data_IF_225752505104
#
_entry.id   IF_225752505104
#
_cell.length_a   1.000
_cell.length_b   1.000
_cell.length_c   1.000
_cell.angle_alpha   90.00
_cell.angle_beta   90.00
_cell.angle_gamma   90.00
#
_symmetry.space_group_name_H-M   'P 1'
#
loop_
_entity.id
_entity.type
_entity.pdbx_description
1 polymer ?
#
# COMPACT_ATOMS: atom_id res chain seq x y z
N UNK A 1 23.64 -8.93 22.23
CA UNK A 1 23.08 -10.58 21.51
C UNK A 1 22.09 -9.99 20.35
N UNK A 2 22.63 -10.26 19.41
CA UNK A 2 21.53 -10.37 18.13
C UNK A 2 20.11 -10.67 18.24
N UNK A 3 19.08 -10.59 18.52
CA UNK A 3 17.65 -11.47 17.95
C UNK A 3 17.82 -12.14 17.02
N UNK A 4 18.27 -13.22 16.63
CA UNK A 4 17.98 -13.51 14.59
C UNK A 4 16.74 -12.88 14.51
N UNK A 5 16.73 -12.57 13.23
CA UNK A 5 15.37 -11.72 12.48
C UNK A 5 14.04 -12.96 12.52
N UNK A 6 14.88 -14.13 12.83
CA UNK A 6 13.48 -15.59 13.04
C UNK A 6 12.86 -15.38 14.00
N UNK A 7 13.30 -15.05 15.21
CA UNK A 7 12.31 -15.19 16.48
C UNK A 7 11.71 -13.59 16.57
N UNK A 8 11.87 -12.53 15.97
CA UNK A 8 10.83 -11.37 15.76
C UNK A 8 9.40 -11.55 15.09
N UNK A 9 9.76 -12.52 14.18
CA UNK A 9 8.01 -12.83 13.07
C UNK A 9 7.56 -14.34 14.26
N UNK A 10 7.96 -15.12 14.93
CA UNK A 10 7.50 -15.78 15.75
C UNK A 10 6.77 -15.10 16.84
N UNK A 11 6.90 -14.11 17.35
CA UNK A 11 6.62 -13.66 18.21
C UNK A 11 5.13 -12.67 17.63
N UNK A 12 5.55 -11.90 16.73
CA UNK A 12 4.00 -11.28 15.71
C UNK A 12 3.07 -12.45 15.36
N UNK A 13 3.56 -13.56 15.00
CA UNK A 13 2.26 -14.79 14.65
C UNK A 13 1.75 -15.43 15.78
N UNK A 14 2.56 -15.23 17.18
CA UNK A 14 1.98 -15.55 18.55
C UNK A 14 0.92 -14.65 18.76
N UNK A 15 1.31 -13.76 18.56
CA UNK A 15 0.28 -12.24 18.80
C UNK A 15 -1.29 -12.18 18.07
N UNK A 16 -0.83 -12.68 16.80
CA UNK A 16 -2.17 -13.28 15.77
C UNK A 16 -3.33 -13.84 15.71
N UNK A 17 -2.59 -15.03 16.56
CA UNK A 17 -3.40 -15.96 17.23
C UNK A 17 -3.84 -15.93 18.64
N UNK A 18 -4.26 -14.40 19.19
CA UNK A 18 -4.33 -14.22 20.37
C UNK A 18 -5.87 -13.40 19.98
N UNK A 19 -7.08 -14.22 20.10
CA UNK A 19 -7.90 -13.53 19.47
C UNK A 19 -8.98 -12.74 20.91
N UNK A 20 -8.46 -11.70 21.49
CA UNK A 20 -8.99 -10.38 22.37
C UNK A 20 -9.05 -8.70 22.07
N UNK A 21 -10.19 -8.07 22.60
CA UNK A 21 -9.56 -6.76 22.27
C UNK A 21 -8.51 -6.13 23.41
N UNK A 22 -7.00 -5.89 22.14
CA UNK A 22 -6.45 -4.72 23.23
C UNK A 22 -7.19 -3.78 23.56
N UNK A 23 -7.33 -2.99 24.80
CA UNK A 23 -7.43 -1.85 25.50
C UNK A 23 -6.26 -1.09 25.35
N UNK A 24 -6.11 -0.14 25.10
CA UNK A 24 -5.05 1.04 24.51
C UNK A 24 -4.45 1.26 26.02
N UNK A 25 -3.44 1.65 26.71
CA UNK A 25 -2.91 2.15 27.83
C UNK A 25 -2.35 3.28 27.58
N UNK A 26 -3.34 4.62 27.96
CA UNK A 26 -2.01 5.86 27.65
C UNK A 26 -0.72 6.13 28.74
N UNK A 27 -0.08 6.67 28.27
CA UNK A 27 1.71 7.29 28.70
C UNK A 27 1.69 8.00 30.19
N UNK A 28 0.70 7.49 30.65
CA UNK A 28 0.65 8.85 32.18
C UNK A 28 1.24 7.59 33.23
N UNK A 29 1.37 6.33 33.18
CA UNK A 29 1.56 5.55 34.55
C UNK A 29 3.10 5.38 34.67
N UNK A 30 3.97 6.24 34.18
CA UNK A 30 5.50 5.55 33.92
C UNK A 30 6.28 6.59 34.30
N UNK A 31 6.09 7.23 35.79
CA UNK A 31 7.43 8.14 36.56
C UNK A 31 7.23 7.31 38.07
N UNK A 32 8.31 6.26 38.17
CA UNK A 32 9.39 6.82 39.51
C UNK A 32 9.72 5.64 39.76
N UNK A 33 11.28 5.97 39.82
CA UNK A 33 12.23 5.14 40.63
C UNK A 33 13.42 4.28 39.45
N UNK A 34 14.37 5.09 39.27
CA UNK A 34 15.98 4.67 39.53
C UNK A 34 17.16 3.88 38.93
N UNK A 35 18.02 4.28 38.08
CA UNK A 35 19.37 4.50 37.83
C UNK A 35 20.14 3.05 37.23
N UNK A 36 20.85 3.13 36.21
CA UNK A 36 21.81 3.20 35.85
C UNK A 36 22.05 1.59 35.18
N UNK A 37 21.63 1.22 34.12
CA UNK A 37 22.39 0.00 32.99
C UNK A 37 21.66 0.42 31.84
N UNK A 38 22.50 0.60 30.78
CA UNK A 38 21.92 0.52 29.34
C UNK A 38 21.00 -0.79 29.02
N UNK A 39 19.37 -1.14 29.64
CA UNK A 39 18.97 -2.01 29.92
C UNK A 39 17.97 -2.12 28.45
N UNK A 40 18.82 -3.05 27.01
CA UNK A 40 17.70 -3.68 26.59
C UNK A 40 16.71 -4.96 27.30
N UNK A 41 15.77 -4.52 27.50
CA UNK A 41 15.08 -5.49 28.71
C UNK A 41 13.61 -4.90 28.36
N UNK A 42 12.80 -4.99 27.37
CA UNK A 42 11.34 -4.77 26.99
C UNK A 42 10.40 -5.88 28.07
N UNK A 43 10.21 -5.54 29.45
CA UNK A 43 9.74 -5.86 30.40
C UNK A 43 8.50 -5.98 29.81
N UNK A 44 7.66 -7.30 29.35
CA UNK A 44 6.45 -7.86 28.92
C UNK A 44 5.38 -6.95 30.50
N UNK A 45 4.41 -6.15 30.36
CA UNK A 45 3.04 -6.01 31.10
C UNK A 45 2.38 -7.49 31.29
N UNK A 46 2.66 -7.80 32.38
CA UNK A 46 1.84 -9.44 32.93
C UNK A 46 0.70 -8.90 33.48
N UNK A 47 -0.14 -8.62 32.79
CA UNK A 47 -1.25 -8.50 32.94
C UNK A 47 -2.24 -9.34 32.22
N UNK A 48 -2.16 -10.28 31.89
CA UNK A 48 -2.96 -12.06 31.82
C UNK A 48 -3.59 -12.59 32.76
N UNK A 49 -3.60 -12.14 33.85
CA UNK A 49 -4.28 -12.55 35.37
C UNK A 49 -5.26 -12.43 35.48
N UNK A 50 -5.76 -10.98 35.26
CA UNK A 50 -6.74 -10.18 35.31
C UNK A 50 -8.52 -11.26 35.61
N UNK A 51 -8.30 -12.01 34.51
CA UNK A 51 -9.33 -12.37 34.18
C UNK A 51 -10.14 -13.59 34.81
N UNK A 52 -9.10 -14.51 35.50
CA UNK A 52 -9.63 -15.48 36.56
C UNK A 52 -10.02 -14.87 37.98
N UNK A 53 -9.09 -14.11 38.10
CA UNK A 53 -9.83 -13.16 39.62
C UNK A 53 -10.85 -12.21 39.71
N UNK A 54 -11.30 -12.15 38.63
CA UNK A 54 -12.54 -11.31 38.33
C UNK A 54 -13.61 -12.28 38.09
N UNK A 55 -13.32 -13.14 37.81
CA UNK A 55 -14.57 -14.62 37.74
C UNK A 55 -15.01 -15.18 38.80
N UNK A 56 -13.39 -15.26 39.92
CA UNK A 56 -13.80 -15.31 41.44
C UNK A 56 -14.59 -14.56 42.29
N UNK A 57 -14.29 -13.27 41.72
CA UNK A 57 -15.10 -12.25 42.73
C UNK A 57 -16.59 -12.12 42.17
N UNK A 58 -17.25 -12.48 40.87
CA UNK A 58 -18.78 -12.47 40.54
C UNK A 58 -19.39 -14.00 41.44
N UNK A 59 -18.88 -14.04 41.92
CA UNK A 59 -19.32 -15.56 42.22
C UNK A 59 -20.10 -15.19 44.06
N UNK A 60 -19.28 -14.14 44.80
CA UNK A 60 -19.72 -13.69 46.37
C UNK A 60 -20.28 -12.53 46.02
N UNK A 61 -20.75 -11.70 45.08
CA UNK A 61 -21.35 -10.56 45.35
C UNK A 61 -23.07 -10.94 45.26
N UNK A 62 -23.71 -11.12 44.98
CA UNK A 62 -24.94 -11.84 44.70
C UNK A 62 -25.90 -11.50 45.94
N UNK A 63 -25.57 -10.56 46.68
CA UNK A 63 -26.36 -10.21 48.23
C UNK A 63 -26.49 -8.40 48.35
N UNK A 64 -27.71 -7.85 47.49
CA UNK A 64 -28.42 -6.51 48.41
C UNK A 64 -27.93 -4.95 47.85
N UNK A 65 -28.44 -4.08 47.84
CA UNK A 65 -29.52 -3.97 48.18
C UNK A 65 -30.07 -1.94 47.66
N UNK A 66 -30.71 -1.96 47.17
CA UNK A 66 -31.17 -0.37 47.06
C UNK A 66 -30.89 0.68 46.42
N UNK A 67 -31.27 1.24 45.73
CA UNK A 67 -31.79 2.98 45.74
C UNK A 67 -31.28 4.22 45.07
N UNK A 68 -31.93 4.56 44.30
CA UNK A 68 -32.24 6.13 44.56
C UNK A 68 -31.72 7.27 43.76
N UNK A 69 -31.94 7.78 42.59
CA UNK A 69 -32.09 9.11 41.89
C UNK A 69 -31.22 10.72 41.55
N UNK A 70 -31.45 10.74 40.71
CA UNK A 70 -31.04 12.39 40.94
C UNK A 70 -30.69 12.85 39.19
N UNK A 71 -31.46 14.06 39.10
CA UNK A 71 -32.03 14.43 37.74
C UNK A 71 -31.71 16.05 37.12
N UNK A 72 -31.36 15.84 35.96
CA UNK A 72 -31.04 17.54 35.56
C UNK A 72 -29.81 17.97 35.21
N UNK A 73 -29.23 18.70 34.05
CA UNK A 73 -29.97 19.42 33.03
C UNK A 73 -28.87 19.90 32.25
N UNK A 74 -28.85 19.93 30.65
CA UNK A 74 -28.41 20.95 29.61
C UNK A 74 -28.86 22.77 30.35
N UNK A 75 -28.36 23.57 29.89
CA UNK A 75 -28.68 24.29 28.25
C UNK A 75 -27.10 25.11 27.40
N UNK A 76 -27.75 24.87 25.97
CA UNK A 76 -26.94 25.74 25.30
C UNK A 76 -26.76 27.37 25.51
N UNK A 77 -25.56 28.00 24.47
CA UNK A 77 -26.03 28.93 23.80
C UNK A 77 -24.63 29.63 23.13
N UNK A 78 -24.60 30.50 22.00
CA UNK A 78 -25.46 30.68 20.63
C UNK A 78 -24.02 31.92 20.27
N UNK A 79 -24.33 31.74 18.70
CA UNK A 79 -23.60 33.27 18.03
C UNK A 79 -22.53 33.84 18.28
N UNK A 80 -21.66 34.41 16.75
CA UNK A 80 -21.68 34.92 15.51
C UNK A 80 -20.71 35.98 15.04
N UNK A 81 -20.71 36.00 14.37
CA UNK A 81 -19.93 37.35 13.54
C UNK A 81 -18.44 37.14 13.09
N UNK A 82 -18.48 37.22 11.89
CA UNK A 82 -18.16 38.27 10.54
C UNK A 82 -17.11 39.31 10.61
N UNK A 83 -15.99 39.59 9.90
CA UNK A 83 -16.14 40.35 8.46
C UNK A 83 -14.82 40.23 7.71
N UNK A 84 -15.22 40.31 6.19
CA UNK A 84 -14.17 40.70 5.24
C UNK A 84 -13.26 41.76 5.36
N UNK A 85 -11.89 41.57 4.47
CA UNK A 85 -11.66 41.95 3.12
C UNK A 85 -10.59 42.82 3.32
N UNK A 86 -10.15 43.57 2.44
CA UNK A 86 -9.48 43.11 0.84
C UNK A 86 -7.89 43.20 0.42
N UNK A 87 -7.65 42.57 -0.74
CA UNK A 87 -7.31 42.75 -1.90
C UNK A 87 -6.21 43.90 -2.20
N UNK A 88 -5.38 43.74 -2.94
CA UNK A 88 -4.22 44.73 -4.28
C UNK A 88 -3.29 43.92 -4.33
N UNK A 89 -2.42 44.13 -5.79
CA UNK A 89 -2.60 43.72 -7.35
C UNK A 89 -1.72 43.72 -7.44
N UNK A 90 -1.22 42.94 -8.84
CA UNK A 90 -0.12 42.91 -9.90
C UNK A 90 1.21 43.41 -9.78
N UNK A 91 1.76 42.91 -10.80
CA UNK A 91 3.68 43.48 -11.15
C UNK A 91 4.14 42.64 -12.00
N UNK A 92 3.50 42.55 -12.85
CA UNK A 92 4.33 41.89 -14.95
C UNK A 92 5.57 42.56 -14.95
N UNK A 93 6.74 42.58 -15.38
CA UNK A 93 7.71 42.67 -16.37
C UNK A 93 8.60 41.80 -16.37
N UNK A 94 8.43 41.13 -17.50
CA UNK A 94 10.16 40.64 -18.30
C UNK A 94 9.81 41.58 -19.55
N UNK A 95 10.52 41.85 -20.82
CA UNK A 95 11.88 40.74 -21.31
C UNK A 95 13.24 41.95 -21.47
N UNK A 96 14.50 41.68 -21.39
CA UNK A 96 15.32 41.89 -22.60
C UNK A 96 16.16 41.05 -23.03
N UNK A 97 16.36 40.23 -24.34
CA UNK A 97 17.45 39.73 -24.74
C UNK A 97 18.98 40.11 -25.27
N UNK A 98 20.37 40.16 -25.11
CA UNK A 98 21.46 40.63 -25.64
C UNK A 98 22.38 39.59 -25.72
N UNK A 99 22.79 39.67 -27.17
CA UNK A 99 23.80 38.63 -28.00
C UNK A 99 25.02 38.66 -27.32
N UNK A 100 25.72 37.10 -28.20
CA UNK A 100 26.99 37.23 -27.74
C UNK A 100 28.07 37.78 -28.42
N UNK A 101 28.80 37.26 -28.47
CA UNK A 101 30.36 37.02 -28.59
C UNK A 101 30.64 35.58 -29.49
N UNK A 102 31.48 35.06 -30.33
CA UNK A 102 32.07 34.24 -30.82
C UNK A 102 33.66 34.73 -29.97
N UNK A 103 34.62 33.62 -29.71
CA UNK A 103 35.36 32.04 -30.66
C UNK A 103 36.03 31.76 -29.48
N UNK A 104 36.32 30.47 -29.65
CA UNK A 104 36.99 29.74 -29.83
C UNK A 104 37.36 27.84 -29.53
N UNK A 105 37.92 27.67 -30.55
CA UNK A 105 38.28 26.45 -31.17
C UNK A 105 38.54 25.38 -30.00
N UNK A 106 38.07 23.96 -29.89
CA UNK A 106 38.39 22.93 -28.73
C UNK A 106 37.25 21.80 -29.47
N UNK A 107 37.79 21.04 -30.20
CA UNK A 107 37.74 19.59 -30.38
C UNK A 107 36.32 19.23 -29.84
N UNK A 108 35.58 18.98 -30.71
CA UNK A 108 34.13 18.05 -30.50
C UNK A 108 34.19 17.13 -31.03
N UNK A 109 34.38 15.89 -29.79
CA UNK A 109 33.96 14.58 -29.81
C UNK A 109 32.97 13.86 -31.03
N UNK A 110 33.11 13.65 -32.03
CA UNK A 110 32.23 13.11 -33.03
C UNK A 110 31.05 12.11 -31.82
N UNK A 111 29.95 13.24 -32.58
CA UNK A 111 28.83 12.78 -31.97
C UNK A 111 28.51 10.76 -32.52
N UNK A 112 28.30 10.10 -31.69
CA UNK A 112 27.96 9.18 -31.91
C UNK A 112 26.38 9.61 -32.27
N UNK A 113 25.85 9.49 -33.35
CA UNK A 113 24.37 9.63 -33.88
C UNK A 113 23.51 9.03 -32.76
N UNK A 114 22.79 9.57 -32.13
CA UNK A 114 21.83 9.27 -31.19
C UNK A 114 20.86 8.71 -32.13
N UNK A 115 20.42 7.19 -31.83
CA UNK A 115 19.22 6.80 -32.68
C UNK A 115 17.93 7.78 -33.33
N UNK A 116 17.59 8.27 -34.28
CA UNK A 116 16.12 9.24 -34.33
C UNK A 116 15.27 8.52 -33.04
N UNK A 117 14.98 10.07 -31.98
CA UNK A 117 13.77 9.72 -31.26
C UNK A 117 12.84 9.17 -31.82
N UNK A 118 12.23 7.82 -31.87
CA UNK A 118 11.12 6.87 -32.06
C UNK A 118 9.89 7.11 -31.01
N UNK A 119 9.52 8.26 -31.62
CA UNK A 119 7.48 8.47 -31.24
C UNK A 119 6.55 7.27 -31.55
N UNK A 120 6.26 5.74 -30.78
CA UNK A 120 5.27 5.22 -31.17
C UNK A 120 4.06 5.29 -31.02
N UNK A 121 3.30 5.49 -31.60
CA UNK A 121 1.49 5.95 -31.28
C UNK A 121 0.39 4.36 -31.35
N UNK A 122 -0.35 3.99 -30.49
CA UNK A 122 -1.17 3.33 -30.61
C UNK A 122 -2.18 3.80 -29.84
N UNK A 123 -3.46 2.19 -29.73
CA UNK A 123 -4.56 2.37 -28.74
C UNK A 123 -4.36 1.31 -27.69
N UNK A 124 -5.07 1.18 -26.54
CA UNK A 124 -5.39 0.37 -25.52
C UNK A 124 -6.85 0.26 -25.26
N UNK A 125 -8.10 -0.18 -25.83
CA UNK A 125 -9.19 -0.25 -25.50
C UNK A 125 -9.42 1.66 -26.59
N UNK A 126 -10.38 2.29 -25.81
CA UNK A 126 -10.34 3.92 -26.30
C UNK A 126 -9.42 4.83 -26.32
N UNK A 127 -8.58 4.30 -24.62
CA UNK A 127 -7.56 5.22 -24.66
C UNK A 127 -6.41 4.81 -26.03
N UNK A 128 -6.09 6.44 -26.16
CA UNK A 128 -4.49 6.26 -27.02
C UNK A 128 -3.37 6.64 -26.16
N UNK A 129 -2.15 6.11 -26.65
CA UNK A 129 -1.02 5.92 -26.06
C UNK A 129 -0.12 6.99 -27.11
N UNK A 130 0.96 6.76 -26.26
CA UNK A 130 2.43 7.45 -26.89
C UNK A 130 3.27 6.70 -25.97
N UNK A 131 4.49 6.23 -26.98
CA UNK A 131 5.74 5.65 -26.65
C UNK A 131 6.94 6.10 -26.48
N UNK A 132 7.74 6.88 -26.20
CA UNK A 132 9.36 7.73 -26.58
C UNK A 132 10.59 6.27 -26.25
N UNK A 133 10.78 6.18 -27.49
CA UNK A 133 12.16 4.95 -27.23
C UNK A 133 13.38 5.76 -26.92
N UNK A 134 13.02 6.67 -26.63
CA UNK A 134 14.60 7.74 -26.46
C UNK A 134 14.76 7.59 -24.95
N UNK A 135 13.35 7.39 -24.22
CA UNK A 135 13.43 8.09 -22.62
C UNK A 135 12.51 6.54 -22.05
N UNK A 136 11.85 5.65 -22.67
CA UNK A 136 10.98 4.61 -22.26
C UNK A 136 9.83 5.01 -21.22
N UNK A 137 9.03 6.35 -21.65
CA UNK A 137 8.04 6.89 -21.55
C UNK A 137 7.01 6.16 -22.66
N UNK A 138 6.14 5.90 -21.40
CA UNK A 138 4.72 5.67 -21.61
C UNK A 138 3.37 6.41 -21.62
N UNK A 139 2.96 7.41 -22.19
CA UNK A 139 1.93 7.95 -21.86
C UNK A 139 -0.01 7.55 -22.59
N UNK A 140 -0.55 7.85 -21.57
CA UNK A 140 -1.87 7.24 -21.88
C UNK A 140 -2.82 8.69 -21.98
N UNK A 141 -3.53 8.70 -23.47
CA UNK A 141 -4.57 9.74 -23.18
C UNK A 141 -6.06 9.50 -22.57
N UNK A 142 -6.63 10.44 -22.78
CA UNK A 142 -8.30 9.82 -22.24
C UNK A 142 -8.95 8.66 -22.95
N UNK A 143 -9.81 8.11 -22.11
CA UNK A 143 -10.13 6.78 -22.66
C UNK A 143 -10.18 5.80 -21.78
N UNK A 144 -11.16 4.59 -22.00
CA UNK A 144 -10.87 3.27 -20.97
C UNK A 144 -9.78 2.20 -21.37
N UNK A 145 -8.81 1.84 -20.77
CA UNK A 145 -7.83 0.48 -21.15
C UNK A 145 -9.39 -0.71 -21.03
N UNK A 146 -8.20 -1.79 -21.98
CA UNK A 146 -9.07 -2.69 -22.60
C UNK A 146 -8.31 -4.43 -22.46
N UNK A 147 -7.33 -3.33 -22.69
CA UNK A 147 -6.05 -5.43 -23.04
C UNK A 147 -4.92 -5.05 -21.97
N UNK A 148 -3.87 -6.38 -21.37
CA UNK A 148 -3.66 -6.51 -20.80
C UNK A 148 -1.80 -5.72 -21.58
N UNK A 149 -1.24 -4.93 -20.79
CA UNK A 149 -0.62 -3.98 -21.60
C UNK A 149 0.61 -4.47 -22.31
N UNK A 150 1.53 -5.52 -21.91
CA UNK A 150 2.30 -6.29 -22.24
C UNK A 150 1.71 -6.84 -24.00
N UNK A 151 0.81 -7.33 -24.09
CA UNK A 151 0.19 -7.76 -25.34
C UNK A 151 0.07 -6.41 -26.44
N UNK A 152 -0.43 -5.69 -25.66
CA UNK A 152 -0.94 -4.55 -26.75
C UNK A 152 0.45 -3.42 -27.07
N UNK A 153 1.51 -3.41 -26.36
CA UNK A 153 2.44 -3.12 -26.50
C UNK A 153 3.12 -4.14 -27.64
N UNK A 154 3.16 -5.05 -27.24
CA UNK A 154 4.03 -5.92 -28.29
C UNK A 154 3.63 -6.03 -29.82
N UNK A 155 2.66 -5.73 -29.56
CA UNK A 155 1.52 -6.04 -30.79
C UNK A 155 1.91 -4.68 -31.64
N UNK A 156 2.31 -3.78 -31.03
CA UNK A 156 2.47 -2.11 -31.77
C UNK A 156 3.94 -2.19 -31.86
N UNK A 157 4.63 -3.28 -31.84
CA UNK A 157 6.49 -3.64 -31.85
C UNK A 157 6.94 -2.38 -30.99
N UNK A 158 6.47 -2.50 -29.86
CA UNK A 158 7.06 -1.85 -28.63
C UNK A 158 7.66 -3.30 -27.85
N UNK A 159 9.17 -3.33 -27.03
CA UNK A 159 9.61 -4.41 -26.33
C UNK A 159 8.59 -4.09 -25.27
N UNK A 160 8.12 -4.55 -24.03
CA UNK A 160 7.70 -4.53 -22.93
C UNK A 160 8.51 -3.93 -21.93
N UNK A 161 10.13 -4.43 -21.81
CA UNK A 161 10.80 -3.96 -21.16
C UNK A 161 11.67 -3.18 -21.44
N UNK A 162 11.39 -2.26 -22.41
CA UNK A 162 11.81 -0.78 -22.58
C UNK A 162 10.78 0.45 -21.96
N UNK A 163 9.64 -0.25 -21.63
CA UNK A 163 8.46 0.85 -20.95
C UNK A 163 9.36 0.95 -19.03
N UNK A 164 9.87 2.47 -19.28
CA UNK A 164 10.39 2.56 -17.79
C UNK A 164 9.91 3.09 -16.78
N UNK A 165 8.90 3.70 -17.17
CA UNK A 165 7.85 4.90 -17.01
C UNK A 165 6.38 4.65 -17.63
N UNK A 166 4.93 5.20 -16.77
CA UNK A 166 4.29 5.33 -17.29
C UNK A 166 2.90 6.75 -16.72
N UNK A 167 2.91 7.56 -17.64
CA UNK A 167 1.83 8.35 -17.40
C UNK A 167 0.69 8.33 -17.97
N UNK A 168 -0.43 8.89 -17.56
CA UNK A 168 -1.67 8.99 -16.96
C UNK A 168 -2.43 10.55 -17.51
N UNK A 169 -2.46 10.76 -18.78
CA UNK A 169 -3.27 12.03 -18.70
C UNK A 169 -4.78 12.04 -17.86
N UNK A 170 -5.68 13.27 -18.02
CA UNK A 170 -6.84 13.09 -17.71
C UNK A 170 -7.89 12.44 -18.29
N UNK A 171 -8.52 11.71 -17.48
CA UNK A 171 -10.24 10.82 -18.14
C UNK A 171 -9.24 9.32 -18.76
N UNK A 172 -7.89 9.11 -18.09
CA UNK A 172 -7.44 7.77 -18.36
C UNK A 172 -8.68 7.13 -17.29
N UNK A 173 -9.50 5.69 -17.80
CA UNK A 173 -9.97 4.75 -16.99
C UNK A 173 -9.68 3.35 -16.92
N UNK A 174 -9.17 2.54 -15.79
CA UNK A 174 -9.37 1.43 -15.48
C UNK A 174 -10.70 0.76 -16.37
N UNK A 175 -10.04 -0.58 -16.91
CA UNK A 175 -11.43 -1.98 -16.64
C UNK A 175 -11.77 -2.00 -15.80
N UNK A 176 -13.35 -2.43 -15.31
CA UNK A 176 -13.67 -3.30 -14.68
C UNK A 176 -12.87 -4.63 -14.18
N UNK A 177 -12.42 -5.38 -15.24
CA UNK A 177 -11.22 -6.62 -14.98
C UNK A 177 -9.86 -5.86 -15.49
N UNK A 178 -8.95 -5.07 -14.45
CA UNK A 178 -7.78 -4.84 -14.79
C UNK A 178 -6.98 -6.03 -14.37
N UNK A 179 -6.72 -7.44 -13.85
CA UNK A 179 -6.49 -8.05 -13.85
C UNK A 179 -5.01 -8.27 -15.09
N UNK A 180 -4.08 -8.26 -14.16
CA UNK A 180 -2.89 -8.48 -15.30
C UNK A 180 -2.27 -7.20 -16.31
N UNK A 181 -2.84 -6.33 -15.97
CA UNK A 181 -3.13 -4.61 -17.09
C UNK A 181 -1.60 -4.75 -16.81
N UNK A 182 -1.04 -4.17 -16.16
CA UNK A 182 0.51 -3.88 -16.18
C UNK A 182 1.42 -4.67 -15.86
N UNK A 183 0.96 -6.23 -16.03
CA UNK A 183 2.10 -7.15 -15.71
C UNK A 183 3.35 -7.34 -16.78
N UNK A 184 4.38 -7.73 -16.12
CA UNK A 184 5.44 -8.55 -16.83
C UNK A 184 6.46 -7.54 -17.74
N UNK A 185 5.87 -5.73 -17.06
CA UNK A 185 6.75 -5.12 -17.91
C UNK A 185 8.18 -4.90 -16.98
N UNK A 186 9.01 -5.46 -16.99
CA UNK A 186 10.26 -5.97 -16.35
C UNK A 186 11.17 -4.79 -16.28
N UNK A 187 10.82 -3.70 -17.24
CA UNK A 187 11.58 -2.18 -17.12
C UNK A 187 11.09 -1.14 -16.10
N UNK A 188 9.49 -1.26 -16.34
CA UNK A 188 8.60 -0.78 -15.45
C UNK A 188 9.26 -0.02 -13.83
N UNK A 189 9.85 1.28 -14.01
CA UNK A 189 10.32 1.18 -12.74
C UNK A 189 9.49 2.56 -11.64
N UNK A 190 8.62 3.16 -12.81
CA UNK A 190 7.94 4.35 -12.09
C UNK A 190 6.51 4.66 -12.82
N UNK A 191 5.98 4.61 -12.12
CA UNK A 191 4.24 5.29 -12.31
C UNK A 191 4.69 7.31 -12.09
N UNK A 192 3.95 7.88 -13.13
CA UNK A 192 4.26 9.65 -12.57
C UNK A 192 2.74 10.08 -12.86
N UNK A 193 2.30 10.67 -11.70
CA UNK A 193 1.24 11.12 -11.14
C UNK A 193 -0.38 10.06 -11.68
N UNK A 194 0.15 9.02 -10.68
CA UNK A 194 -1.62 8.50 -10.81
C UNK A 194 -2.60 9.04 -10.39
N UNK A 195 -2.91 9.93 -9.95
CA UNK A 195 -4.00 10.88 -9.83
C UNK A 195 -4.88 10.87 -11.13
N UNK A 196 -4.42 10.85 -12.28
CA UNK A 196 -5.07 10.82 -13.59
C UNK A 196 -5.92 9.73 -13.87
N UNK A 197 -5.39 8.36 -13.23
CA UNK A 197 -5.62 6.90 -13.35
C UNK A 197 -7.15 6.46 -12.63
N UNK A 198 -8.61 6.65 -13.24
CA UNK A 198 -9.73 6.35 -12.68
C UNK A 198 -9.92 4.77 -12.65
N UNK A 199 -9.42 3.94 -10.85
CA UNK A 199 -9.59 2.84 -10.80
C UNK A 199 -11.19 2.51 -10.31
N UNK A 200 -11.67 3.59 -10.34
CA UNK A 200 -13.21 3.38 -9.45
C UNK A 200 -14.60 2.53 -9.46
N UNK A 201 -13.80 2.31 -10.92
CA UNK A 201 -15.01 1.13 -11.41
C UNK A 201 -14.32 -0.43 -11.43
N UNK A 202 -13.29 -0.78 -10.72
CA UNK A 202 -12.56 -1.91 -10.97
C UNK A 202 -13.06 -2.86 -10.17
N UNK A 203 -13.70 -4.13 -10.22
CA UNK A 203 -13.69 -5.28 -9.53
C UNK A 203 -12.64 -6.13 -9.39
N UNK A 204 -12.11 -6.54 -10.27
CA UNK A 204 -10.21 -7.48 -10.13
C UNK A 204 -8.99 -6.58 -10.30
N UNK A 205 -8.19 -6.45 -9.99
CA UNK A 205 -6.66 -6.21 -9.72
C UNK A 205 -5.84 -7.29 -9.55
N UNK A 206 -6.05 -8.64 -9.84
CA UNK A 206 -4.84 -9.76 -9.81
C UNK A 206 -4.20 -9.28 -10.90
N UNK A 207 -2.87 -9.95 -10.25
CA UNK A 207 -1.59 -9.91 -11.01
C UNK A 207 -1.21 -8.10 -11.39
N UNK A 208 -1.51 -7.30 -11.45
CA UNK A 208 -1.73 -5.57 -11.39
C UNK A 208 -0.31 -5.34 -12.04
N UNK A 209 0.71 -5.50 -10.87
CA UNK A 209 2.01 -5.58 -11.16
C UNK A 209 3.12 -6.81 -10.95
N UNK A 210 2.43 -8.09 -11.44
CA UNK A 210 2.76 -9.36 -11.45
C UNK A 210 4.41 -9.61 -12.39
N UNK A 211 5.54 -9.96 -12.00
CA UNK A 211 6.78 -9.90 -12.07
C UNK A 211 7.41 -8.58 -12.87
N UNK A 212 7.17 -7.50 -12.60
CA UNK A 212 7.19 -6.03 -12.49
C UNK A 212 8.96 -6.28 -11.93
N UNK A 213 9.63 -7.06 -12.01
CA UNK A 213 11.56 -6.70 -11.64
C UNK A 213 11.83 -5.59 -10.80
N UNK A 214 11.88 -4.61 -11.86
CA UNK A 214 12.26 -2.95 -11.65
C UNK A 214 11.05 -2.23 -10.83
N UNK A 215 10.26 -2.28 -10.52
CA UNK A 215 9.47 -1.33 -9.94
C UNK A 215 9.86 -0.68 -8.80
N UNK A 216 10.09 0.39 -8.49
CA UNK A 216 10.76 1.54 -7.58
C UNK A 216 10.26 1.24 -6.39
N UNK A 217 11.33 1.81 -5.73
CA UNK A 217 11.96 1.75 -4.27
C UNK A 217 10.36 2.08 -3.66
N UNK A 218 9.73 2.77 -3.83
CA UNK A 218 8.30 3.51 -3.43
C UNK A 218 7.57 4.07 -4.32
N UNK A 219 6.85 3.37 -4.74
CA UNK A 219 5.39 3.27 -5.76
C UNK A 219 4.36 4.07 -4.60
N UNK A 220 3.97 4.87 -4.90
CA UNK A 220 2.62 6.05 -4.36
C UNK A 220 1.49 5.05 -5.20
N UNK A 221 0.80 4.46 -4.88
CA UNK A 221 -0.67 4.07 -4.94
C UNK A 221 -1.62 4.46 -4.36
N UNK A 222 -1.86 5.57 -3.23
CA UNK A 222 -2.43 6.17 -2.36
C UNK A 222 -4.34 6.60 -3.23
N UNK A 223 -3.59 7.45 -4.32
CA UNK A 223 -4.90 7.74 -5.31
C UNK A 223 -5.48 6.45 -5.70
N UNK A 224 -5.58 5.29 -6.20
CA UNK A 224 -5.90 4.08 -6.18
C UNK A 224 -7.38 3.89 -5.58
N UNK A 225 -8.52 3.96 -5.65
CA UNK A 225 -10.14 3.51 -5.56
C UNK A 225 -10.24 2.03 -5.81
N UNK A 226 -9.86 1.76 -4.41
CA UNK A 226 -10.39 -0.06 -4.35
C UNK A 226 -11.32 -0.72 -3.51
N UNK A 227 -12.29 0.45 -3.82
CA UNK A 227 -13.63 0.25 -2.65
C UNK A 227 -14.86 -0.82 -3.35
N UNK A 228 -14.62 -1.17 -4.72
CA UNK A 228 -15.52 -2.06 -5.34
C UNK A 228 -14.48 -3.00 -5.85
N UNK A 229 -13.03 -3.57 -4.90
CA UNK A 229 -12.58 -4.63 -5.74
C UNK A 229 -13.07 -5.51 -4.96
N UNK A 230 -12.66 -7.04 -5.29
CA UNK A 230 -13.04 -8.06 -5.31
C UNK A 230 -12.21 -8.98 -5.41
N UNK A 231 -11.16 -8.75 -6.00
CA UNK A 231 -9.54 -9.60 -5.89
C UNK A 231 -8.55 -8.95 -6.46
N UNK A 232 -7.15 -9.42 -5.32
CA UNK A 232 -6.05 -8.79 -5.62
C UNK A 232 -5.10 -9.69 -5.67
N UNK A 233 -5.31 -11.43 -5.75
CA UNK A 233 -4.25 -12.55 -6.07
C UNK A 233 -3.22 -12.36 -7.09
N UNK A 234 -1.67 -12.43 -6.33
CA UNK A 234 -0.71 -11.73 -7.09
C UNK A 234 -0.23 -10.70 -7.66
N UNK A 235 -1.35 -9.75 -7.07
CA UNK A 235 -0.70 -8.31 -7.56
C UNK A 235 0.38 -8.08 -7.48
N UNK A 236 1.09 -8.24 -6.47
CA UNK A 236 3.05 -8.10 -6.65
C UNK A 236 3.63 -9.16 -6.21
N UNK A 237 3.48 -10.54 -6.67
CA UNK A 237 3.91 -11.39 -7.19
C UNK A 237 5.04 -11.00 -7.97
N UNK A 238 6.20 -11.51 -7.51
CA UNK A 238 7.84 -11.38 -7.91
C UNK A 238 8.18 -10.20 -8.69
N UNK A 239 7.31 -9.03 -7.87
CA UNK A 239 7.50 -7.64 -8.18
C UNK A 239 8.88 -7.16 -7.45
N UNK A 240 9.28 -6.05 -7.99
CA UNK A 240 10.61 -5.27 -7.75
C UNK A 240 10.69 -4.22 -6.62
N UNK A 241 9.16 -4.57 -6.26
CA UNK A 241 8.92 -3.19 -5.32
C UNK A 241 9.87 -3.23 -3.75
N UNK A 242 10.46 -2.42 -3.44
CA UNK A 242 11.09 -2.43 -1.99
C UNK A 242 10.75 -1.58 -0.79
N UNK A 243 9.37 -1.10 -0.84
CA UNK A 243 8.61 -0.32 -0.12
C UNK A 243 6.87 -0.13 -0.10
N UNK A 244 6.35 -0.87 0.26
CA UNK A 244 4.71 -0.15 0.03
C UNK A 244 3.36 -0.09 1.00
N UNK A 245 3.23 1.12 1.17
CA UNK A 245 1.95 1.52 1.75
C UNK A 245 0.98 1.18 1.35
N UNK A 246 -0.11 0.49 1.78
CA UNK A 246 -1.58 -0.08 0.62
C UNK A 246 -2.20 0.14 2.27
N UNK A 247 -2.20 1.19 3.59
CA UNK A 247 -3.00 1.30 4.84
C UNK A 247 -4.08 2.01 3.84
N UNK A 248 -3.67 2.82 2.76
CA UNK A 248 -5.24 3.77 2.51
C UNK A 248 -6.44 2.99 1.63
N UNK A 249 -5.48 1.64 1.17
CA UNK A 249 -6.52 0.30 0.61
C UNK A 249 -7.83 0.39 1.14
N UNK A 250 -9.13 0.41 0.53
CA UNK A 250 -10.50 -0.03 1.13
C UNK A 250 -10.45 -1.80 0.55
N UNK A 251 -10.63 -2.83 1.53
CA UNK A 251 -9.71 -3.91 0.76
C UNK A 251 -11.36 -5.02 2.00
N UNK A 252 -12.34 -4.31 2.23
CA UNK A 252 -13.67 -4.46 2.91
C UNK A 252 -14.20 -5.72 2.30
N UNK A 253 -14.11 -5.49 0.85
CA UNK A 253 -15.25 -6.72 0.03
C UNK A 253 -14.02 -7.32 -0.35
N UNK A 254 -12.91 -7.52 -0.61
CA UNK A 254 -11.75 -8.46 -1.21
C UNK A 254 -11.71 -9.63 -0.24
N UNK A 255 -12.42 -10.88 -1.29
CA UNK A 255 -12.07 -11.89 -0.98
C UNK A 255 -10.71 -13.10 -1.16
N UNK A 256 -10.40 -12.68 -2.59
CA UNK A 256 -8.78 -13.27 -2.80
C UNK A 256 -7.69 -12.29 -2.52
N UNK A 257 -6.82 -12.62 -1.57
CA UNK A 257 -5.23 -12.51 -1.75
C UNK A 257 -4.05 -13.12 -1.80
N UNK A 258 -4.86 -14.37 -2.24
CA UNK A 258 -3.22 -15.66 -2.98
C UNK A 258 -2.48 -15.14 -3.66
N UNK A 259 -1.38 -15.61 -2.84
CA UNK A 259 -0.10 -15.00 -3.66
C UNK A 259 0.57 -13.79 -3.59
N UNK A 260 -0.75 -12.44 -3.51
CA UNK A 260 -0.67 -11.43 -3.57
C UNK A 260 1.40 -10.66 -3.25
N UNK A 261 1.65 -11.03 -2.54
CA UNK A 261 3.43 -10.66 -2.68
C UNK A 261 4.61 -11.30 -2.54
N UNK A 262 3.69 -13.09 -2.58
CA UNK A 262 4.80 -14.26 -3.19
C UNK A 262 6.02 -13.81 -4.22
N UNK A 263 7.06 -14.47 -3.47
CA UNK A 263 8.49 -13.95 -3.93
C UNK A 263 8.68 -12.31 -4.15
N UNK A 264 8.36 -11.56 -3.64
CA UNK A 264 8.50 -10.60 -3.51
C UNK A 264 9.54 -10.05 -2.42
N UNK A 265 10.68 -10.92 -3.47
CA UNK A 265 12.21 -11.06 -2.54
C UNK A 265 13.04 -9.87 -2.29
N UNK A 266 13.01 -8.42 -3.07
CA UNK A 266 13.06 -7.17 -2.93
C UNK A 266 12.62 -6.47 -2.02
N UNK A 267 11.18 -6.82 -1.37
CA UNK A 267 10.40 -6.25 -0.27
C UNK A 267 10.52 -6.34 1.21
N UNK A 268 10.59 -4.85 1.43
CA UNK A 268 11.85 -4.65 3.16
C UNK A 268 10.13 -3.78 4.07
N UNK A 269 9.65 -3.27 3.40
CA UNK A 269 8.84 -2.40 4.33
C UNK A 269 7.37 -2.30 3.29
N UNK A 270 6.35 -2.92 4.11
CA UNK A 270 5.04 -3.01 3.84
C UNK A 270 4.09 -3.05 5.18
N UNK A 271 2.89 -1.89 4.43
CA UNK A 271 2.08 -1.39 5.31
C UNK A 271 0.42 -2.11 4.83
N UNK A 272 -0.09 -2.95 5.90
CA UNK A 272 -1.52 -3.60 6.04
C UNK A 272 -2.49 -3.13 7.21
N UNK A 273 -2.04 -1.57 7.58
CA UNK A 273 -2.67 -1.68 9.34
C UNK A 273 -3.92 -1.49 9.16
N UNK A 274 -4.67 -1.21 8.03
CA UNK A 274 -6.35 -0.93 7.99
C UNK A 274 -7.30 -2.19 7.55
N UNK A 275 -6.53 -3.23 6.91
CA UNK A 275 -6.65 -4.58 6.36
C UNK A 275 -7.50 -5.36 6.98
N UNK A 276 -8.41 -6.14 6.70
CA UNK A 276 -9.73 -6.46 7.84
C UNK A 276 -11.01 -5.42 8.37
N UNK A 277 -10.53 -4.32 8.94
CA UNK A 277 -11.35 -3.76 9.28
C UNK A 277 -12.88 -3.47 8.67
N UNK A 278 -13.58 -3.43 9.58
CA UNK A 278 -15.32 -3.65 8.63
C UNK A 278 -15.32 -4.37 7.67
N UNK A 279 -14.82 -5.39 7.05
CA UNK A 279 -14.28 -6.58 5.98
C UNK A 279 -15.84 -7.15 6.03
N UNK A 280 -16.76 -7.05 5.23
CA UNK A 280 -17.88 -7.58 4.16
C UNK A 280 -17.92 -8.80 3.63
N UNK A 281 -16.46 -9.40 3.48
CA UNK A 281 -16.09 -10.51 2.21
C UNK A 281 -16.59 -11.13 3.39
N UNK A 282 -17.34 -12.43 2.99
CA UNK A 282 -18.09 -13.41 3.92
C UNK A 282 -17.02 -14.74 4.10
N UNK A 283 -15.65 -15.06 2.70
CA UNK A 283 -14.55 -15.61 2.40
C UNK A 283 -13.66 -14.99 1.98
N UNK A 284 -12.56 -15.32 2.73
CA UNK A 284 -11.54 -14.72 2.37
C UNK A 284 -10.13 -15.54 2.28
N UNK A 285 -9.67 -15.51 1.28
CA UNK A 285 -8.40 -16.66 1.06
C UNK A 285 -7.32 -16.17 0.98
N UNK A 286 -6.32 -15.80 1.43
CA UNK A 286 -4.93 -15.52 1.87
C UNK A 286 -3.37 -16.53 1.78
N UNK A 287 -3.72 -17.88 1.01
CA UNK A 287 -3.06 -18.59 0.82
C UNK A 287 -1.30 -18.03 0.19
N UNK A 288 -0.51 -18.61 0.52
CA UNK A 288 0.71 -17.95 -0.19
C UNK A 288 1.27 -16.77 -0.54
N UNK A 289 0.38 -15.79 0.75
CA UNK A 289 0.72 -14.08 0.51
C UNK A 289 1.55 -13.51 0.97
N UNK A 290 2.48 -14.10 1.30
CA UNK A 290 4.04 -14.12 1.71
C UNK A 290 4.95 -14.68 1.86
N UNK A 291 4.66 -15.82 0.59
CA UNK A 291 5.54 -17.05 0.64
C UNK A 291 6.83 -16.54 -0.28
N UNK A 292 8.13 -16.74 0.48
CA UNK A 292 8.75 -15.96 -0.47
C UNK A 292 9.57 -14.64 -0.11
N UNK A 293 8.94 -14.14 0.58
CA UNK A 293 9.27 -12.52 0.61
C UNK A 293 10.49 -12.73 1.86
N UNK A 294 11.52 -12.60 1.54
CA UNK A 294 12.77 -13.13 2.36
C UNK A 294 12.92 -11.93 3.32
N UNK A 295 12.88 -10.97 2.57
CA UNK A 295 13.98 -9.57 2.86
C UNK A 295 12.45 -8.56 3.83
N UNK A 296 11.41 -9.02 3.80
CA UNK A 296 10.11 -7.92 4.58
C UNK A 296 10.36 -8.00 5.99
N UNK A 297 11.20 -7.23 6.33
CA UNK A 297 11.50 -6.74 7.48
C UNK A 297 10.61 -5.88 8.69
N UNK A 298 10.18 -4.88 7.84
CA UNK A 298 9.15 -3.75 8.57
C UNK A 298 7.66 -3.77 7.93
N UNK A 299 7.14 -4.82 8.95
CA UNK A 299 6.06 -5.42 8.62
C UNK A 299 4.73 -4.41 9.90
N UNK A 300 3.72 -3.65 8.96
CA UNK A 300 2.53 -2.79 9.66
C UNK A 300 1.02 -3.39 9.91
N UNK A 301 0.64 -4.13 11.03
CA UNK A 301 -0.37 -4.49 10.85
C UNK A 301 -1.26 -3.99 12.20
N UNK A 302 -0.45 -3.11 12.54
CA UNK A 302 -1.93 -2.37 13.55
C UNK A 302 -2.85 -2.41 14.27
N UNK A 303 -3.37 -2.37 12.92
CA UNK A 303 -4.98 -3.02 13.10
C UNK A 303 -5.80 -4.21 12.28
N UNK A 304 -5.03 -4.86 11.60
CA UNK A 304 -4.56 -5.84 10.69
C UNK A 304 -6.12 -6.45 11.28
N UNK A 305 -7.23 -7.29 10.41
CA UNK A 305 -7.81 -8.05 11.33
C UNK A 305 -7.89 -9.92 10.02
N UNK A 306 -8.19 -10.50 10.64
CA UNK A 306 -8.35 -11.53 10.08
C UNK A 306 -9.34 -12.78 10.03
N UNK A 307 -10.93 -11.62 10.33
CA UNK A 307 -12.18 -11.43 10.37
C UNK A 307 -12.24 -12.40 8.94
N UNK A 308 -13.56 -13.65 8.70
CA UNK A 308 -13.73 -13.86 7.88
C UNK A 308 -12.30 -15.02 6.35
N UNK A 309 -10.98 -14.92 7.58
CA UNK A 309 -10.30 -15.80 6.52
C UNK A 309 -10.63 -16.94 6.75
N UNK A 310 -10.64 -17.80 5.39
CA UNK A 310 -11.02 -19.46 5.38
C UNK A 310 -9.45 -19.98 4.98
N UNK A 311 -8.64 -19.50 4.67
CA UNK A 311 -7.23 -20.36 4.27
C UNK A 311 -6.28 -19.30 4.58
N UNK A 312 -4.74 -20.00 4.78
CA UNK A 312 -4.07 -18.92 5.26
C UNK A 312 -3.02 -20.15 4.78
N UNK A 313 -2.94 -21.15 4.17
CA UNK A 313 -1.80 -22.09 4.04
C UNK A 313 -0.46 -21.29 3.14
N UNK A 314 0.56 -21.95 3.89
CA UNK A 314 1.94 -21.54 4.19
C UNK A 314 1.97 -20.37 3.69
N UNK A 315 2.39 -18.89 4.26
CA UNK A 315 2.48 -17.97 4.49
C UNK A 315 4.26 -17.67 3.86
N UNK A 316 4.74 -19.02 4.90
CA UNK A 316 6.29 -19.10 4.74
C UNK A 316 6.69 -20.34 4.87
N UNK A 317 8.26 -20.38 3.87
CA UNK A 317 8.34 -21.99 4.02
C UNK A 317 10.36 -21.91 3.87
N UNK A 318 10.70 -21.08 5.07
CA UNK A 318 11.79 -21.95 5.77
C UNK A 318 11.40 -22.57 6.90
N UNK A 319 10.64 -22.94 7.13
CA UNK A 319 9.99 -23.73 8.42
C UNK A 319 8.59 -25.12 8.29
N UNK A 320 9.70 -26.54 8.74
CA UNK A 320 8.52 -27.28 8.76
C UNK A 320 7.45 -27.33 8.97
N UNK A 321 7.13 -26.77 10.22
CA UNK A 321 5.95 -26.80 11.13
C UNK A 321 4.87 -25.88 10.55
N UNK A 322 4.31 -26.23 9.44
CA UNK A 322 3.45 -25.46 8.89
C UNK A 322 1.65 -26.56 9.75
N UNK A 323 1.57 -26.05 11.25
CA UNK A 323 0.67 -26.61 11.21
C UNK A 323 0.10 -25.23 11.99
N UNK A 324 -1.33 -24.45 11.38
CA UNK A 324 -2.28 -23.81 12.36
C UNK A 324 -3.65 -24.29 11.87
N UNK A 325 -4.54 -25.09 12.49
CA UNK A 325 -5.74 -25.79 12.22
C UNK A 325 -7.01 -24.98 11.72
N UNK A 326 -7.53 -25.93 11.07
CA UNK A 326 -9.17 -25.84 10.44
C UNK A 326 -9.73 -25.02 11.74
N UNK A 327 -10.91 -24.06 11.56
CA UNK A 327 -11.83 -23.85 12.34
C UNK A 327 -12.53 -24.84 13.20
#
# INVERSE_FOLDING_TARGET
>A
MRVRKSLYIIIITLLMTLSGPLQAVTASQLSEKNNNQPATTMRLPNDGRSDLQELIQRVDANVGDDSAEGRSSEPETDEHETVEEPVENSGVSEPTVKEAPEATDSQKPVAKNKAPRAITTNTNGTSTWTFDSATGLLVFGAGTLSQILKTNLTNAGVTPADVKSIQFESGVVAPANSSNLFSQLTGLSQLIDVSNFDTSSVKYMSGLFYKDSALATTLDLSTFDTSNVLSMGSMFEESGATSLDLSSWDVTKVSGFGNMFRNATKLTTLNLSTWGVGRTATSVEMWYMFYGTSLLTNLNLTNFKTTNVTNMSCSYTENPDCFISRA
#
